data_IF_135041765450
#
_entry.id   IF_135041765450
#
_cell.length_a   1.000
_cell.length_b   1.000
_cell.length_c   1.000
_cell.angle_alpha   90.00
_cell.angle_beta   90.00
_cell.angle_gamma   90.00
#
_symmetry.space_group_name_H-M   'P 1'
#
loop_
_entity.id
_entity.type
_entity.pdbx_description
1 polymer ?
#
# COMPACT_ATOMS: atom_id res chain seq x y z
N UNK A 1 -8.18 -13.60 -9.57
CA UNK A 1 -9.25 -13.03 -9.28
C UNK A 1 -8.76 -11.63 -8.08
N UNK A 2 -9.08 -10.65 -8.06
CA UNK A 2 -9.13 -9.24 -7.18
C UNK A 2 -10.29 -10.17 -6.25
N UNK A 3 -8.90 -10.15 -4.93
CA UNK A 3 -9.22 -10.65 -3.91
C UNK A 3 -10.73 -9.56 -2.82
N UNK A 4 -11.03 -9.87 -1.76
CA UNK A 4 -12.11 -9.34 -1.02
C UNK A 4 -11.71 -8.12 -1.02
N UNK A 5 -10.58 -8.18 -0.50
CA UNK A 5 -10.03 -6.73 0.19
C UNK A 5 -9.58 -5.71 -0.92
N UNK A 6 -9.80 -5.58 -2.34
CA UNK A 6 -9.19 -4.79 -3.31
C UNK A 6 -9.85 -3.65 -3.06
N UNK A 7 -10.99 -3.31 -2.51
CA UNK A 7 -11.98 -2.01 -2.25
C UNK A 7 -10.79 -1.47 -1.33
N UNK A 8 -10.55 -2.34 -0.23
CA UNK A 8 -9.82 -1.64 0.79
C UNK A 8 -8.81 -1.01 0.41
N UNK A 9 -7.85 -1.90 0.12
CA UNK A 9 -6.73 -1.44 -0.84
C UNK A 9 -6.65 -0.09 -1.61
N UNK A 10 -7.70 -0.14 -2.23
CA UNK A 10 -7.81 1.04 -3.10
C UNK A 10 -7.77 2.67 -2.23
N UNK A 11 -9.14 1.88 -1.46
CA UNK A 11 -9.27 3.22 -0.55
C UNK A 11 -8.18 3.73 0.47
N UNK A 12 -7.42 2.92 0.74
CA UNK A 12 -6.21 3.16 1.73
C UNK A 12 -5.45 4.07 0.86
N UNK A 13 -5.34 3.55 -0.19
CA UNK A 13 -4.54 4.63 -1.08
C UNK A 13 -4.90 5.75 -1.66
N UNK A 14 -6.19 6.21 -1.01
CA UNK A 14 -6.74 7.44 -1.75
C UNK A 14 -6.85 8.37 -0.41
N UNK A 15 -7.13 7.62 0.62
CA UNK A 15 -7.26 8.46 1.76
C UNK A 15 -5.66 8.69 2.12
N UNK A 16 -5.65 10.03 1.84
CA UNK A 16 -4.53 10.80 2.23
C UNK A 16 -3.55 11.18 3.84
N UNK A 17 -4.87 11.04 4.85
CA UNK A 17 -4.25 11.26 6.16
C UNK A 17 -5.20 10.75 7.23
N UNK A 18 -5.11 10.14 8.23
CA UNK A 18 -6.37 9.93 8.97
C UNK A 18 -6.81 11.47 9.68
N UNK A 19 -5.64 12.07 9.82
CA UNK A 19 -5.75 13.37 10.82
C UNK A 19 -6.76 14.71 9.47
N UNK A 20 -6.57 13.89 8.73
CA UNK A 20 -7.52 15.10 7.21
C UNK A 20 -8.83 14.75 7.49
N UNK A 21 -8.95 13.23 7.63
CA UNK A 21 -10.45 13.34 7.64
C UNK A 21 -11.18 13.08 9.12
N UNK A 22 -10.45 12.97 9.87
CA UNK A 22 -10.64 13.10 11.54
C UNK A 22 -10.96 15.01 11.52
N UNK A 23 -10.36 16.01 10.84
CA UNK A 23 -10.79 17.61 11.02
C UNK A 23 -11.95 17.52 10.01
N UNK A 24 -12.16 16.86 8.58
CA UNK A 24 -12.76 16.65 7.90
C UNK A 24 -14.63 16.16 8.31
N UNK A 25 -14.60 14.94 9.60
CA UNK A 25 -15.58 15.00 9.91
C UNK A 25 -16.44 15.85 11.16
N UNK A 26 -15.58 17.00 11.56
CA UNK A 26 -16.15 18.46 12.06
C UNK A 26 -16.37 18.87 11.29
N UNK A 27 -16.43 18.91 9.98
CA UNK A 27 -17.43 19.99 9.31
C UNK A 27 -19.06 19.64 9.11
N UNK A 28 -19.38 20.67 9.09
CA UNK A 28 -20.87 20.61 8.66
C UNK A 28 -21.05 20.17 7.42
N UNK A 29 -20.32 20.57 6.20
CA UNK A 29 -20.32 19.99 4.99
C UNK A 29 -18.90 19.35 4.80
N UNK A 30 -19.13 17.92 4.52
CA UNK A 30 -17.63 17.23 4.11
C UNK A 30 -17.31 17.24 2.47
N UNK A 31 -16.62 17.91 1.70
CA UNK A 31 -16.55 17.72 0.58
C UNK A 31 -15.52 16.78 0.56
N UNK A 32 -15.94 15.86 0.07
CA UNK A 32 -15.24 14.72 -0.58
C UNK A 32 -13.91 15.12 -1.67
N UNK A 33 -14.30 16.23 -2.27
CA UNK A 33 -13.83 15.84 -3.36
C UNK A 33 -11.95 16.62 -2.18
N UNK A 34 -11.81 17.08 -1.51
CA UNK A 34 -11.03 17.44 -0.49
C UNK A 34 -10.18 16.21 0.04
N UNK A 35 -10.74 15.18 0.17
CA UNK A 35 -10.37 14.00 0.45
C UNK A 35 -9.11 12.99 -0.96
N UNK A 36 -9.77 13.18 -1.69
CA UNK A 36 -9.39 12.52 -3.32
C UNK A 36 -8.05 13.22 -3.33
N UNK A 37 -6.93 12.83 -3.05
CA UNK A 37 -5.88 14.05 -3.59
C UNK A 37 -6.15 13.14 -5.60
N UNK A 38 -5.62 14.86 -5.96
CA UNK A 38 -5.89 14.91 -7.29
C UNK A 38 -4.72 14.06 -8.40
N UNK A 39 -4.01 13.18 -7.60
CA UNK A 39 -3.32 12.72 -8.46
C UNK A 39 -3.49 11.30 -8.36
N UNK A 40 -2.53 10.54 -9.29
CA UNK A 40 -2.54 8.52 -9.27
C UNK A 40 -1.73 8.23 -8.06
N UNK A 41 -2.65 7.31 -7.90
CA UNK A 41 -2.14 6.57 -6.50
C UNK A 41 -2.05 4.71 -7.14
N UNK A 42 -0.78 4.29 -6.27
CA UNK A 42 -0.42 2.74 -6.59
C UNK A 42 -0.56 2.43 -5.09
N UNK A 43 -1.10 1.12 -4.87
CA UNK A 43 -0.94 0.39 -3.66
C UNK A 43 -0.54 -1.07 -4.06
N UNK A 44 0.53 -1.56 -3.47
CA UNK A 44 0.82 -2.72 -4.01
C UNK A 44 1.34 -3.54 -2.10
N UNK A 45 -0.05 -4.93 -2.49
CA UNK A 45 0.62 -5.58 -0.86
C UNK A 45 1.93 -6.37 -1.11
N UNK A 46 2.74 -6.03 0.30
CA UNK A 46 3.75 -6.65 0.87
C UNK A 46 3.83 -7.79 1.44
N UNK A 47 3.98 -9.19 1.17
CA UNK A 47 3.83 -10.35 2.32
C UNK A 47 4.49 -11.22 2.33
N UNK A 48 4.53 -12.49 3.16
CA UNK A 48 5.49 -13.19 3.54
C UNK A 48 4.97 -14.55 2.81
N UNK A 49 5.45 -15.94 2.08
CA UNK A 49 4.62 -17.40 2.18
C UNK A 49 4.01 -17.89 3.40
N UNK A 50 3.04 -18.33 3.67
CA UNK A 50 2.18 -19.10 2.23
C UNK A 50 0.69 -17.81 1.98
N UNK A 51 1.29 -16.81 2.31
CA UNK A 51 0.11 -15.74 2.05
C UNK A 51 -0.07 -15.74 0.50
N UNK A 52 -1.68 -15.85 -0.05
CA UNK A 52 -3.18 -15.30 0.74
C UNK A 52 -3.75 -16.50 1.31
N UNK A 53 -2.63 -17.72 0.98
CA UNK A 53 -3.51 -19.30 1.27
C UNK A 53 -3.60 -19.47 3.03
N UNK A 54 -2.76 -18.45 4.01
CA UNK A 54 -2.59 -18.89 5.44
C UNK A 54 -4.15 -19.58 5.94
N UNK A 55 -3.80 -21.18 5.77
CA UNK A 55 -4.70 -21.22 7.47
C UNK A 55 -4.21 -20.99 8.08
N UNK A 56 -4.68 -20.59 9.52
CA UNK A 56 -4.72 -20.00 10.81
C UNK A 56 -4.03 -20.63 11.39
N UNK A 57 -3.02 -21.50 11.05
CA UNK A 57 -2.04 -22.40 12.46
C UNK A 57 -0.42 -22.13 12.40
N UNK A 58 -0.11 -21.82 11.20
CA UNK A 58 1.72 -21.49 11.22
C UNK A 58 1.66 -19.71 11.76
N UNK A 59 2.44 -19.75 12.61
CA UNK A 59 2.98 -18.75 12.92
C UNK A 59 4.35 -18.81 12.68
N UNK A 60 4.86 -17.45 11.96
CA UNK A 60 5.89 -17.33 11.70
C UNK A 60 6.46 -17.13 12.38
N UNK A 61 8.35 -17.03 12.51
CA UNK A 61 8.98 -16.16 13.30
C UNK A 61 8.92 -14.41 13.15
N UNK A 62 8.88 -13.61 14.51
CA UNK A 62 9.10 -12.59 13.90
C UNK A 62 10.21 -11.77 13.18
N UNK A 63 10.64 -11.53 13.08
CA UNK A 63 11.27 -10.51 11.67
C UNK A 63 11.72 -9.26 12.22
N UNK A 64 12.68 -8.77 12.29
CA UNK A 64 13.08 -6.85 12.17
C UNK A 64 12.44 -6.80 10.65
N UNK A 65 11.75 -5.61 10.61
CA UNK A 65 11.57 -4.65 9.53
C UNK A 65 12.50 -3.64 9.18
N UNK A 66 13.31 -3.55 8.43
CA UNK A 66 14.02 -2.72 8.03
C UNK A 66 14.15 -2.25 6.60
N UNK A 67 15.57 -1.40 6.25
CA UNK A 67 15.61 -0.83 5.04
C UNK A 67 14.47 0.93 4.43
N UNK A 68 13.99 1.20 5.83
CA UNK A 68 12.48 2.06 5.11
C UNK A 68 13.44 2.93 5.68
N UNK A 69 13.64 4.83 5.49
CA UNK A 69 13.90 5.80 6.00
C UNK A 69 11.93 6.22 6.49
N UNK A 70 12.23 7.10 7.58
CA UNK A 70 10.88 7.48 8.42
C UNK A 70 9.79 8.11 7.38
N UNK A 71 10.17 8.55 6.16
CA UNK A 71 9.38 9.16 5.56
C UNK A 71 8.54 7.91 3.92
N UNK A 72 9.43 7.06 4.31
CA UNK A 72 8.84 5.67 3.25
C UNK A 72 7.82 5.24 4.43
N UNK A 73 8.23 5.27 5.50
CA UNK A 73 7.92 4.35 6.82
C UNK A 73 6.24 4.92 6.41
N UNK A 74 6.23 6.04 6.29
CA UNK A 74 4.96 6.65 6.52
C UNK A 74 3.55 6.36 4.99
N UNK A 75 4.45 5.90 4.27
CA UNK A 75 4.05 4.88 2.70
C UNK A 75 3.54 3.76 3.49
N UNK A 76 3.30 3.29 4.16
CA UNK A 76 3.12 1.84 4.24
C UNK A 76 1.92 1.96 5.39
N UNK A 77 0.98 0.87 4.55
CA UNK A 77 -0.03 0.74 6.18
C UNK A 77 0.15 -0.82 6.12
N UNK A 78 0.71 -0.73 7.59
CA UNK A 78 1.01 -1.71 8.58
C UNK A 78 -0.12 -3.42 8.68
N UNK A 79 0.59 -4.04 8.67
CA UNK A 79 -0.83 -5.12 8.89
C UNK A 79 0.15 -5.86 10.24
N UNK A 80 0.43 -7.21 9.69
CA UNK A 80 1.44 -8.09 10.30
C UNK A 80 2.45 -7.63 11.29
N UNK A 81 2.47 -6.52 11.66
CA UNK A 81 3.68 -5.63 12.06
C UNK A 81 3.62 -5.04 13.94
N UNK A 82 4.26 -5.25 14.75
CA UNK A 82 4.42 -4.67 15.98
C UNK A 82 5.47 -3.93 16.49
N UNK A 83 5.51 -2.97 17.26
CA UNK A 83 6.58 -2.54 17.66
C UNK A 83 7.28 -3.06 18.98
N UNK A 84 8.50 -3.90 18.61
CA UNK A 84 9.28 -4.31 19.83
C UNK A 84 9.98 -3.27 20.88
N UNK A 85 9.07 -2.43 21.90
CA UNK A 85 9.32 -1.38 22.49
C UNK A 85 10.99 -1.88 23.67
N UNK A 86 11.23 -2.76 23.13
CA UNK A 86 12.87 -2.72 24.19
C UNK A 86 13.84 -2.34 23.23
N UNK A 87 13.96 -2.80 21.37
CA UNK A 87 14.69 -2.15 20.66
C UNK A 87 14.40 -0.94 19.76
N UNK A 88 12.85 -0.80 19.99
CA UNK A 88 12.73 0.31 19.70
C UNK A 88 12.60 0.07 18.12
N UNK A 89 12.32 -1.09 17.48
CA UNK A 89 12.05 -1.52 16.51
C UNK A 89 10.98 -2.12 15.71
N UNK A 90 10.23 -1.74 14.68
CA UNK A 90 9.77 -2.71 14.15
C UNK A 90 10.18 -4.16 13.53
N UNK A 91 8.85 -5.04 13.79
CA UNK A 91 9.21 -6.84 13.78
C UNK A 91 7.70 -6.96 12.95
N UNK A 92 8.25 -7.99 12.32
CA UNK A 92 6.61 -8.48 11.89
C UNK A 92 5.76 -9.52 13.30
N UNK A 93 4.75 -9.61 12.88
CA UNK A 93 3.83 -9.98 14.31
C UNK A 93 3.52 -11.42 13.97
N UNK A 94 4.10 -12.65 12.54
CA UNK A 94 4.28 -13.35 12.70
C UNK A 94 2.60 -14.18 12.31
N UNK A 95 1.45 -13.50 12.00
CA UNK A 95 -0.16 -14.07 12.08
C UNK A 95 -0.45 -14.14 11.13
N UNK A 96 -0.67 -13.40 9.88
CA UNK A 96 -0.72 -13.87 8.67
C UNK A 96 -0.02 -13.87 7.11
N UNK A 97 1.02 -13.22 7.64
CA UNK A 97 2.10 -13.53 6.35
C UNK A 97 1.89 -11.87 5.87
N UNK A 98 0.26 -11.03 5.36
CA UNK A 98 0.57 -9.80 5.35
C UNK A 98 1.13 -8.56 6.45
N UNK A 99 1.79 -8.29 5.28
CA UNK A 99 3.02 -7.60 5.96
C UNK A 99 2.46 -6.10 6.21
N UNK A 100 2.09 -5.62 4.87
CA UNK A 100 1.50 -4.52 4.86
C UNK A 100 0.87 -4.10 3.47
N UNK A 101 0.42 -2.66 3.13
CA UNK A 101 0.18 -2.32 2.05
C UNK A 101 1.31 -1.07 1.50
N UNK A 102 2.27 -1.15 0.49
CA UNK A 102 2.96 -0.01 0.19
C UNK A 102 1.82 0.99 -1.05
N UNK A 103 2.34 2.20 -0.60
CA UNK A 103 1.03 3.23 -1.28
C UNK A 103 2.55 4.30 -2.08
N UNK A 104 2.50 4.29 -2.98
CA UNK A 104 2.37 5.15 -4.30
C UNK A 104 1.62 6.35 -4.31
N UNK A 105 2.31 7.73 -4.34
CA UNK A 105 1.14 8.83 -4.80
C UNK A 105 1.91 9.84 -5.59
N UNK A 106 1.42 10.21 -6.98
CA UNK A 106 1.83 11.46 -7.39
C UNK A 106 1.20 11.78 -8.89
N UNK A 107 2.06 12.79 -9.18
CA UNK A 107 0.96 13.60 -10.15
C UNK A 107 0.73 12.71 -12.08
N UNK A 108 1.74 11.63 -11.78
CA UNK A 108 1.59 10.81 -12.81
C UNK A 108 1.57 9.45 -12.54
N UNK A 109 1.04 8.46 -12.88
CA UNK A 109 0.58 7.20 -12.94
C UNK A 109 2.22 6.27 -12.83
N UNK A 110 2.94 6.59 -13.49
CA UNK A 110 4.59 5.86 -13.93
C UNK A 110 5.40 6.22 -12.61
N UNK A 111 5.16 7.72 -11.77
CA UNK A 111 5.84 8.15 -11.05
C UNK A 111 5.08 7.51 -9.80
N UNK A 112 4.02 7.60 -9.52
CA UNK A 112 3.17 7.05 -8.50
C UNK A 112 3.64 5.19 -8.39
N UNK A 113 3.87 4.55 -9.48
CA UNK A 113 3.99 3.18 -9.10
C UNK A 113 5.40 2.87 -9.01
N UNK A 114 6.22 3.66 -9.42
CA UNK A 114 7.90 4.26 -9.29
C UNK A 114 7.90 4.36 -7.74
N UNK A 115 7.47 5.28 -6.87
CA UNK A 115 7.54 5.06 -5.31
C UNK A 115 6.86 4.23 -5.08
N UNK A 116 5.42 3.44 -5.29
CA UNK A 116 5.48 2.12 -4.53
C UNK A 116 6.48 0.89 -4.43
N UNK A 117 6.70 0.37 -5.62
CA UNK A 117 8.27 0.03 -5.83
C UNK A 117 9.02 -0.15 -5.38
N UNK A 118 9.88 1.24 -5.38
CA UNK A 118 10.62 1.67 -4.57
C UNK A 118 10.56 1.35 -3.13
N UNK A 119 9.93 1.59 -2.76
CA UNK A 119 9.32 1.66 -1.09
C UNK A 119 8.98 -0.30 -1.09
N UNK A 120 8.25 -0.69 -1.82
CA UNK A 120 8.34 -2.38 -1.76
C UNK A 120 9.55 -2.99 -1.64
N UNK A 121 10.95 -2.60 -2.55
CA UNK A 121 12.12 -3.07 -2.77
C UNK A 121 13.31 -3.10 -1.79
N UNK A 122 12.90 -1.49 -1.28
CA UNK A 122 14.13 -1.11 0.15
C UNK A 122 13.27 -1.88 1.16
N UNK A 123 12.17 -2.15 1.76
CA UNK A 123 11.37 -2.69 2.85
C UNK A 123 12.65 -4.41 2.48
N UNK A 124 13.30 -4.36 4.01
CA UNK A 124 14.03 -6.00 4.29
C UNK A 124 13.06 -6.56 5.38
N UNK A 125 12.74 -7.58 4.71
CA UNK A 125 11.59 -9.09 5.82
C UNK A 125 12.67 -9.98 4.94
N UNK A 126 13.09 -11.22 5.67
CA UNK A 126 13.31 -12.27 4.89
C UNK A 126 11.83 -12.99 4.31
N UNK A 127 12.28 -13.34 3.41
CA UNK A 127 11.35 -14.09 2.04
C UNK A 127 9.88 -13.25 2.18
N UNK A 128 10.16 -11.83 2.16
CA UNK A 128 9.79 -10.68 1.41
C UNK A 128 9.01 -10.85 -0.38
N UNK A 129 7.60 -10.76 -0.37
CA UNK A 129 6.74 -11.26 -1.71
C UNK A 129 6.32 -9.83 -1.95
N UNK A 130 6.08 -9.12 -3.38
CA UNK A 130 5.48 -8.32 -3.62
C UNK A 130 5.37 -8.56 -5.03
N UNK A 131 4.45 -8.17 -6.11
CA UNK A 131 4.31 -7.98 -7.53
C UNK A 131 5.06 -6.98 -8.10
N UNK A 132 5.92 -7.15 -9.20
CA UNK A 132 6.74 -6.18 -9.86
C UNK A 132 6.40 -5.77 -11.24
N UNK A 133 5.42 -6.97 -11.72
CA UNK A 133 4.68 -6.30 -12.56
C UNK A 133 3.49 -5.85 -13.02
N UNK A 134 3.04 -5.48 -11.65
CA UNK A 134 1.98 -4.93 -11.29
C UNK A 134 1.43 -3.60 -12.26
N UNK A 135 2.24 -2.66 -12.94
CA UNK A 135 2.40 -1.58 -13.36
C UNK A 135 2.10 -1.78 -14.97
N UNK A 136 2.93 -3.09 -15.75
CA UNK A 136 2.57 -2.89 -17.35
C UNK A 136 1.17 -2.93 -17.82
N UNK A 137 0.25 -3.82 -17.03
CA UNK A 137 -1.12 -4.30 -17.87
C UNK A 137 -1.86 -2.70 -17.51
N UNK A 138 -1.71 -1.75 -16.54
CA UNK A 138 -2.30 -0.59 -16.07
C UNK A 138 -2.31 0.38 -17.07
N UNK A 139 -0.67 0.46 -17.90
CA UNK A 139 -0.62 1.40 -18.54
C UNK A 139 -1.18 1.38 -19.64
N UNK A 140 -1.28 -0.65 -20.36
CA UNK A 140 -1.72 -0.48 -21.59
C UNK A 140 -3.06 -0.61 -21.35
N UNK A 141 -3.55 -0.85 -20.34
CA UNK A 141 -5.34 -0.70 -20.08
C UNK A 141 -5.55 1.44 -20.32
N UNK A 142 -4.71 2.04 -19.28
CA UNK A 142 -5.19 3.34 -19.94
C UNK A 142 -4.58 3.88 -21.09
N UNK A 143 -4.06 3.26 -21.93
CA UNK A 143 -4.06 3.66 -23.21
C UNK A 143 -4.82 3.48 -24.03
N UNK A 144 -5.37 2.90 -23.51
CA UNK A 144 -6.66 1.63 -24.18
C UNK A 144 -8.04 2.91 -23.76
N UNK A 145 -8.09 3.07 -22.46
CA UNK A 145 -8.83 3.72 -22.15
C UNK A 145 -9.24 5.12 -23.00
N UNK A 146 -7.69 5.72 -23.03
CA UNK A 146 -7.76 7.06 -23.38
C UNK A 146 -8.26 7.45 -25.18
N UNK A 147 -7.79 5.53 -25.64
CA UNK A 147 -8.27 5.87 -27.03
C UNK A 147 -9.78 5.22 -27.25
N UNK A 148 -10.42 4.46 -26.29
CA UNK A 148 -11.79 4.13 -26.78
C UNK A 148 -12.58 5.46 -26.10
N UNK A 149 -12.44 6.20 -25.49
CA UNK A 149 -13.46 7.08 -24.84
C UNK A 149 -13.00 8.17 -24.61
N UNK A 150 -12.09 8.73 -25.38
CA UNK A 150 -11.37 10.18 -25.34
C UNK A 150 -11.40 10.76 -24.50
N UNK A 151 -11.11 10.31 -22.96
CA UNK A 151 -10.55 10.62 -22.38
C UNK A 151 -9.39 11.01 -21.65
N UNK A 152 -9.46 12.08 -21.45
CA UNK A 152 -8.55 13.54 -21.18
C UNK A 152 -7.67 12.61 -19.13
N UNK A 153 -7.17 11.67 -19.40
CA UNK A 153 -6.72 11.18 -17.99
C UNK A 153 -5.28 12.33 -17.43
#
# INVERSE_FOLDING_TARGET
GVGAGWPSLVTHGFLSELDTFGQLLHQDHLDVSQLLPKKFVTVLPVSRPPWPTAKARFRFSTEPVEGLTPQQMGRVFWHDVQVDQEAGQLRTAGLDGLIGVVRGAADTSQLSLALALETATRLQIPEKQFRTDAGQQVQNTLAQLEQKFELVL
#
